data_IF_895251944530
#
_entry.id   IF_895251944530
#
_cell.length_a   1.000
_cell.length_b   1.000
_cell.length_c   1.000
_cell.angle_alpha   90.00
_cell.angle_beta   90.00
_cell.angle_gamma   90.00
#
_symmetry.space_group_name_H-M   'P 1'
#
loop_
_entity.id
_entity.type
_entity.pdbx_description
1 polymer ?
#
# COMPACT_ATOMS: atom_id res chain seq x y z
N UNK A 1 -2.14 0.40 7.64
CA UNK A 1 -3.97 0.34 7.26
C UNK A 1 -4.05 -1.20 6.73
N UNK A 2 -5.48 -1.48 7.37
CA UNK A 2 -6.16 -2.96 6.97
C UNK A 2 -7.69 -2.97 6.13
N UNK A 3 -7.62 -3.85 5.81
CA UNK A 3 -9.02 -3.99 4.88
C UNK A 3 -9.38 -5.36 5.03
N UNK A 4 -10.44 -5.74 5.06
CA UNK A 4 -11.05 -7.39 5.45
C UNK A 4 -12.03 -7.57 4.30
N UNK A 5 -11.89 -8.14 3.13
CA UNK A 5 -12.81 -9.02 2.21
C UNK A 5 -13.30 -10.19 2.21
N UNK A 6 -14.27 -10.77 1.75
CA UNK A 6 -14.71 -12.02 1.45
C UNK A 6 -14.28 -12.63 0.01
N UNK A 7 -14.34 -11.41 -0.79
CA UNK A 7 -13.95 -12.07 -2.32
C UNK A 7 -13.50 -11.20 -3.02
N UNK A 8 -12.18 -11.17 -3.55
CA UNK A 8 -11.61 -10.15 -4.34
C UNK A 8 -10.87 -11.17 -5.76
N UNK A 9 -11.45 -9.68 -6.82
CA UNK A 9 -11.09 -9.87 -7.75
C UNK A 9 -10.02 -9.33 -8.47
N UNK A 10 -9.05 -9.32 -9.59
CA UNK A 10 -7.84 -8.83 -9.73
C UNK A 10 -8.15 -6.73 -9.76
N UNK A 11 -9.51 -6.58 -10.49
CA UNK A 11 -9.16 -4.84 -10.53
C UNK A 11 -9.60 -4.74 -9.27
N UNK A 12 -10.44 -5.00 -8.30
CA UNK A 12 -10.52 -4.93 -6.97
C UNK A 12 -9.59 -4.78 -5.89
N UNK A 13 -8.73 -5.83 -6.37
CA UNK A 13 -7.14 -5.80 -5.49
C UNK A 13 -6.69 -4.84 -5.78
N UNK A 14 -6.32 -4.42 -7.14
CA UNK A 14 -5.23 -2.89 -7.76
C UNK A 14 -5.95 -2.02 -7.20
N UNK A 15 -7.64 -1.92 -6.97
CA UNK A 15 -7.78 -0.71 -6.73
C UNK A 15 -7.34 -0.68 -5.45
N UNK A 16 -7.42 -1.46 -3.94
CA UNK A 16 -7.36 -1.46 -2.56
C UNK A 16 -6.15 -1.17 -2.76
N UNK A 17 -5.08 -1.90 -3.60
CA UNK A 17 -3.84 -1.30 -3.20
C UNK A 17 -3.34 0.17 -3.28
N UNK A 18 -3.90 1.09 -3.94
CA UNK A 18 -3.99 2.06 -4.97
C UNK A 18 -4.47 3.07 -3.43
N UNK A 19 -5.94 2.28 -2.77
CA UNK A 19 -5.98 3.01 -1.81
C UNK A 19 -5.09 2.88 -0.30
N UNK A 20 -4.61 2.45 -0.24
CA UNK A 20 -3.75 1.87 0.94
C UNK A 20 -2.39 2.37 0.55
N UNK A 21 -1.84 2.44 -0.67
CA UNK A 21 -0.21 3.64 -1.11
C UNK A 21 -0.79 5.00 -0.90
N UNK A 22 -2.00 5.36 -1.29
CA UNK A 22 -2.58 6.71 -1.07
C UNK A 22 -2.51 7.22 0.44
N UNK A 23 -3.20 6.11 1.20
CA UNK A 23 -3.01 6.71 2.39
C UNK A 23 -1.93 6.12 3.77
N UNK A 24 -0.74 5.33 3.17
CA UNK A 24 -0.08 5.20 3.54
C UNK A 24 0.81 6.35 3.57
N UNK A 25 1.48 6.86 2.02
CA UNK A 25 1.77 8.39 1.79
C UNK A 25 1.57 9.18 2.62
N UNK A 26 -0.36 9.64 2.37
CA UNK A 26 -0.43 10.89 3.15
C UNK A 26 -0.31 11.24 4.36
N UNK A 27 -0.46 9.58 5.56
CA UNK A 27 -0.10 9.91 6.59
C UNK A 27 1.32 9.66 7.02
N UNK A 28 1.86 9.56 6.27
CA UNK A 28 3.90 9.95 6.20
C UNK A 28 3.74 11.38 6.10
N UNK A 29 3.58 11.49 4.85
CA UNK A 29 4.01 12.94 4.64
C UNK A 29 2.90 14.13 5.39
N UNK A 30 2.02 13.84 5.64
CA UNK A 30 1.06 14.75 5.79
C UNK A 30 0.40 15.75 4.56
N UNK A 31 0.72 15.43 3.32
CA UNK A 31 -0.07 15.83 1.99
C UNK A 31 -0.51 15.07 1.03
N UNK A 32 -1.10 15.74 0.09
CA UNK A 32 -1.95 15.07 -0.42
C UNK A 32 -0.61 14.68 -1.49
N UNK A 33 -0.94 13.67 -1.55
CA UNK A 33 -0.34 12.74 -2.49
C UNK A 33 -1.10 11.78 -3.77
N UNK A 34 -0.10 11.52 -5.05
CA UNK A 34 -0.68 10.98 -6.33
C UNK A 34 0.00 9.65 -6.61
N UNK A 35 -0.37 9.02 -7.11
CA UNK A 35 0.61 7.49 -7.82
C UNK A 35 1.51 7.99 -9.14
N UNK A 36 2.41 7.58 -8.77
CA UNK A 36 3.53 8.36 -9.90
C UNK A 36 3.49 6.88 -10.79
N UNK A 37 3.92 5.93 -10.11
CA UNK A 37 4.61 4.50 -10.99
C UNK A 37 4.14 3.65 -9.99
N UNK A 38 3.69 2.30 -10.55
CA UNK A 38 3.27 1.11 -9.93
C UNK A 38 4.52 -0.02 -10.69
N UNK A 39 5.63 -0.25 -9.11
CA UNK A 39 6.72 -0.96 -9.61
C UNK A 39 6.81 -2.15 -10.12
N UNK A 40 5.44 -2.74 -9.43
CA UNK A 40 5.12 -4.38 -9.68
C UNK A 40 4.27 -5.02 -8.98
N UNK A 41 3.21 -5.76 -9.24
CA UNK A 41 2.23 -6.48 -8.33
C UNK A 41 3.09 -8.37 -8.47
N UNK A 42 3.31 -8.55 -7.19
CA UNK A 42 3.69 -10.15 -7.83
C UNK A 42 2.01 -10.72 -6.58
N UNK A 43 2.20 -11.96 -7.07
CA UNK A 43 1.24 -12.88 -6.73
C UNK A 43 1.81 -14.44 -6.28
N UNK A 44 1.22 -14.15 -5.11
CA UNK A 44 2.06 -15.58 -4.64
C UNK A 44 0.59 -16.68 -4.59
N UNK A 45 0.03 -16.66 -4.00
CA UNK A 45 -1.29 -17.28 -4.10
C UNK A 45 -2.54 -16.96 -4.06
N UNK A 46 -3.72 -17.33 -4.57
CA UNK A 46 -4.81 -17.03 -4.60
C UNK A 46 -6.11 -16.60 -3.52
N UNK A 47 -6.39 -15.46 -3.08
CA UNK A 47 -7.03 -15.48 -2.36
C UNK A 47 -8.46 -16.10 -2.16
N UNK A 48 -8.78 -17.00 -1.07
CA UNK A 48 -9.75 -17.87 -0.81
C UNK A 48 -10.59 -17.36 -0.39
N UNK A 49 -12.07 -17.99 -0.84
CA UNK A 49 -13.34 -17.03 0.12
C UNK A 49 -13.46 -17.66 1.75
N UNK A 50 -13.93 -16.68 2.00
CA UNK A 50 -14.26 -16.80 3.60
C UNK A 50 -12.76 -16.28 4.64
N UNK A 51 -11.57 -16.19 3.64
CA UNK A 51 -10.40 -15.22 4.81
C UNK A 51 -10.37 -13.86 5.02
N UNK A 52 -9.78 -14.38 6.18
CA UNK A 52 -9.53 -12.80 6.35
C UNK A 52 -8.25 -12.23 6.06
N UNK A 53 -8.46 -11.11 4.80
CA UNK A 53 -7.42 -10.40 4.15
C UNK A 53 -7.27 -9.04 5.18
N UNK A 54 -5.91 -8.75 4.94
CA UNK A 54 -5.04 -7.62 5.72
C UNK A 54 -4.25 -7.22 4.71
N UNK A 55 -4.65 -5.75 4.28
CA UNK A 55 -3.66 -5.15 3.47
C UNK A 55 -2.76 -3.86 4.31
N UNK A 56 -1.30 -4.12 4.24
CA UNK A 56 -0.60 -3.05 5.05
C UNK A 56 0.45 -2.68 4.11
N UNK A 57 0.74 -1.15 3.84
CA UNK A 57 1.66 -0.65 3.26
C UNK A 57 2.50 0.34 4.81
N UNK A 58 3.67 0.78 3.77
CA UNK A 58 4.79 0.95 4.69
C UNK A 58 5.69 1.88 3.39
N UNK A 59 5.94 3.09 4.25
CA UNK A 59 7.29 4.13 3.76
C UNK A 59 8.29 3.90 3.71
N UNK A 60 8.99 3.02 2.37
CA UNK A 60 10.67 1.91 3.11
C UNK A 60 11.53 2.70 2.30
N UNK A 61 11.26 3.82 1.46
CA UNK A 61 12.29 4.84 0.85
C UNK A 61 11.60 6.58 0.54
N UNK A 62 12.13 6.80 0.63
CA UNK A 62 11.88 8.52 -0.19
C UNK A 62 13.10 9.12 -0.43
N UNK A 63 12.66 10.17 -1.77
CA UNK A 63 13.68 10.93 -2.50
C UNK A 63 12.84 12.59 -1.97
N UNK A 64 12.97 13.19 -2.81
CA UNK A 64 12.59 14.55 -2.17
C UNK A 64 10.87 14.44 -1.97
N UNK A 65 10.67 15.06 -3.43
CA UNK A 65 9.13 14.86 -3.15
C UNK A 65 8.05 12.95 -3.31
N UNK A 66 9.17 11.94 -3.70
CA UNK A 66 8.93 10.84 -3.58
C UNK A 66 8.46 10.16 -2.77
N UNK A 67 8.08 9.06 -2.48
CA UNK A 67 7.59 8.27 -1.29
C UNK A 67 8.12 6.62 -1.76
N UNK A 68 9.10 4.92 -1.76
CA UNK A 68 8.22 4.24 -2.02
C UNK A 68 7.65 3.53 -1.13
N UNK A 69 6.18 2.69 -1.76
CA UNK A 69 5.71 2.48 -0.25
C UNK A 69 5.15 1.05 -1.05
N UNK A 70 5.82 -0.10 0.11
CA UNK A 70 5.65 -1.92 -0.13
C UNK A 70 4.64 -1.97 0.62
N UNK A 71 3.69 -2.53 -0.18
CA UNK A 71 1.88 -2.88 0.14
C UNK A 71 2.32 -4.70 0.09
N UNK A 72 1.78 -5.48 1.51
CA UNK A 72 1.60 -6.69 1.41
C UNK A 72 0.49 -7.01 1.62
N UNK A 73 -0.30 -8.18 1.19
CA UNK A 73 -1.50 -8.41 1.27
C UNK A 73 -1.35 -9.75 2.14
N UNK A 74 -2.21 -10.01 3.03
CA UNK A 74 -1.91 -11.72 3.76
C UNK A 74 -3.62 -11.73 3.59
N UNK A 75 -4.12 -13.53 3.77
CA UNK A 75 -4.87 -13.93 4.77
C UNK A 75 -4.29 -15.00 5.47
N UNK A 76 -5.64 -15.09 6.44
CA UNK A 76 -5.56 -15.49 7.92
C UNK A 76 -6.90 -16.50 7.37
N UNK A 77 -6.72 -18.03 7.55
CA UNK A 77 -7.52 -18.90 7.70
C UNK A 77 -8.54 -18.70 8.82
N UNK A 78 -9.74 -18.24 9.00
CA UNK A 78 -10.59 -18.28 10.39
C UNK A 78 -10.43 -19.57 11.29
N UNK A 79 -10.20 -20.42 11.15
CA UNK A 79 -10.51 -21.76 11.36
C UNK A 79 -9.11 -22.47 12.26
N UNK A 80 -8.15 -21.81 11.38
CA UNK A 80 -6.58 -22.15 11.86
C UNK A 80 -5.69 -21.15 12.52
N UNK A 81 -5.77 -19.83 11.80
CA UNK A 81 -5.41 -18.85 12.01
C UNK A 81 -3.95 -18.52 11.57
N UNK A 82 -3.69 -19.44 10.39
CA UNK A 82 -2.75 -19.83 9.80
C UNK A 82 -3.00 -18.51 8.60
N UNK A 83 -1.60 -18.00 8.46
CA UNK A 83 -1.57 -16.45 7.74
C UNK A 83 -0.44 -17.04 6.71
N UNK A 84 -0.64 -16.57 5.43
CA UNK A 84 0.09 -16.32 4.52
C UNK A 84 -0.37 -15.04 3.35
N UNK A 85 1.13 -14.87 3.10
CA UNK A 85 1.46 -13.66 2.37
C UNK A 85 0.59 -14.52 0.65
N UNK A 86 -0.27 -13.28 0.49
CA UNK A 86 -1.13 -13.53 -0.94
C UNK A 86 -0.59 -12.64 -2.43
N UNK A 87 0.39 -11.43 -1.79
CA UNK A 87 0.44 -10.48 -2.54
C UNK A 87 1.64 -9.49 -2.17
N UNK A 88 2.02 -9.13 -3.28
CA UNK A 88 2.80 -8.03 -2.81
C UNK A 88 3.39 -6.79 -3.96
N UNK A 89 3.51 -5.55 -3.69
CA UNK A 89 3.26 -4.32 -4.27
C UNK A 89 4.21 -3.00 -4.16
N UNK A 90 4.70 -2.83 -5.18
CA UNK A 90 5.36 -1.50 -4.82
C UNK A 90 4.80 -0.06 -5.82
N UNK A 91 4.66 0.62 -4.45
CA UNK A 91 4.20 1.98 -5.06
C UNK A 91 5.07 3.20 -5.26
N UNK A 92 5.50 4.35 -6.39
CA UNK A 92 6.23 5.56 -6.16
C UNK A 92 4.88 6.23 -5.82
N UNK A 93 4.87 6.79 -4.77
CA UNK A 93 3.73 8.22 -4.50
C UNK A 93 4.68 9.35 -4.20
N UNK A 94 4.23 10.70 -4.84
CA UNK A 94 4.54 11.80 -4.69
C UNK A 94 3.70 12.67 -4.54
N UNK A 95 4.06 13.46 -3.47
CA UNK A 95 3.45 14.69 -2.08
C UNK A 95 3.52 15.54 -3.61
N UNK A 96 2.01 16.51 -3.53
CA UNK A 96 2.25 17.78 -3.97
C UNK A 96 1.66 18.72 -3.20
N UNK A 97 1.81 20.05 -3.20
CA UNK A 97 1.20 21.23 -2.44
C UNK A 97 -0.31 21.68 -3.53
N UNK A 98 -0.69 22.51 -2.67
CA UNK A 98 -1.80 23.52 -3.42
C UNK A 98 -1.47 23.93 -5.04
N UNK A 99 -0.54 24.05 -4.93
CA UNK A 99 0.14 24.79 -6.59
C UNK A 99 0.06 23.44 -7.44
N UNK A 100 -0.50 22.41 -7.44
CA UNK A 100 -0.25 20.96 -7.98
C UNK A 100 1.03 20.33 -8.02
N UNK A 101 2.56 21.24 -7.32
CA UNK A 101 3.93 21.07 -7.88
C UNK A 101 4.01 19.87 -6.80
N UNK A 102 5.41 18.74 -7.16
CA UNK A 102 6.29 18.38 -5.85
C UNK A 102 6.70 19.16 -4.50
N UNK A 103 5.97 18.48 -3.57
CA UNK A 103 6.58 19.35 -1.86
C UNK A 103 7.38 17.62 -1.30
N UNK A 104 8.60 18.94 -0.63
CA UNK A 104 9.51 17.78 -0.19
C UNK A 104 8.74 17.05 0.87
N UNK A 105 9.10 15.99 1.17
CA UNK A 105 8.56 14.44 2.59
C UNK A 105 9.48 14.77 3.39
N UNK A 106 8.89 14.56 4.41
CA UNK A 106 10.66 14.33 5.80
C UNK A 106 11.09 13.43 5.27
N UNK A 107 12.41 12.89 6.17
CA UNK A 107 13.48 12.20 5.63
C UNK A 107 12.88 11.18 6.53
N UNK A 108 13.32 9.81 6.44
CA UNK A 108 12.74 8.22 6.97
C UNK A 108 13.17 8.84 8.41
N UNK A 109 14.91 8.97 8.69
CA UNK A 109 15.63 9.12 10.09
C UNK A 109 14.50 10.36 11.07
N UNK A 110 13.98 11.29 10.44
CA UNK A 110 12.40 12.35 11.24
C UNK A 110 11.78 11.73 11.56
N UNK A 111 11.35 10.49 11.46
CA UNK A 111 9.86 10.13 11.37
C UNK A 111 9.89 9.19 12.47
N UNK A 112 11.48 8.62 12.83
CA UNK A 112 11.68 6.98 13.92
C UNK A 112 11.04 7.95 15.10
#
# INVERSE_FOLDING_TARGET
MSNFVDKMHGGELLKLLDQVASATSRRYSRLYCVTAKILGVEYFEPIEIGSLVSVRGEVVKVGTTSMTVDIEVTQEDMYTGSQKTTNRAVFIMVALGSDGRGKPVPRLEEVS
#
